data_IF_858854207157
#
_entry.id   IF_858854207157
#
_cell.length_a   1.000
_cell.length_b   1.000
_cell.length_c   1.000
_cell.angle_alpha   90.00
_cell.angle_beta   90.00
_cell.angle_gamma   90.00
#
_symmetry.space_group_name_H-M   'P 1'
#
loop_
_entity.id
_entity.type
_entity.pdbx_description
1 polymer ?
#
# COMPACT_ATOMS: atom_id res chain seq x y z
N UNK A 1 -17.06 -0.05 12.90
CA UNK A 1 -16.71 0.48 12.14
C UNK A 1 -17.75 1.12 10.99
N UNK A 2 -18.84 1.15 11.23
CA UNK A 2 -19.66 1.83 10.24
C UNK A 2 -19.76 3.03 10.16
N UNK A 3 -19.62 3.46 12.01
CA UNK A 3 -19.78 4.68 12.66
C UNK A 3 -18.35 5.87 12.30
N UNK A 4 -17.29 5.11 12.01
CA UNK A 4 -16.58 6.28 11.40
C UNK A 4 -16.00 6.56 9.73
N UNK A 5 -16.40 5.33 9.31
CA UNK A 5 -17.00 5.70 7.63
C UNK A 5 -18.01 6.41 7.50
N UNK A 6 -19.02 6.89 8.22
CA UNK A 6 -20.06 7.93 8.18
C UNK A 6 -19.72 8.84 8.69
N UNK A 7 -19.12 9.02 9.49
CA UNK A 7 -18.42 10.57 10.48
C UNK A 7 -18.10 11.53 9.39
N UNK A 8 -19.00 13.11 9.55
CA UNK A 8 -18.44 13.70 8.26
C UNK A 8 -17.40 14.70 8.78
N UNK A 9 -16.72 14.61 9.56
CA UNK A 9 -15.29 15.43 10.18
C UNK A 9 -14.12 13.92 10.22
N UNK A 10 -14.30 12.83 9.06
CA UNK A 10 -12.94 12.38 9.36
C UNK A 10 -13.21 12.13 7.10
N UNK A 11 -12.14 12.39 6.85
CA UNK A 11 -11.50 12.73 4.94
C UNK A 11 -10.60 11.38 4.73
N UNK A 12 -10.07 10.74 5.65
CA UNK A 12 -8.98 9.45 5.21
C UNK A 12 -9.08 8.40 6.61
N UNK A 13 -9.19 7.33 6.03
CA UNK A 13 -9.20 6.12 6.96
C UNK A 13 -7.84 5.48 6.47
N UNK A 14 -7.22 4.80 7.78
CA UNK A 14 -5.89 4.08 7.31
C UNK A 14 -6.70 2.86 7.28
N UNK A 15 -5.74 2.07 6.61
CA UNK A 15 -6.25 0.51 6.81
C UNK A 15 -5.23 -0.29 7.29
N UNK A 16 -5.32 -1.11 8.87
CA UNK A 16 -4.09 -1.59 9.48
C UNK A 16 -4.77 -3.15 9.49
N UNK A 17 -5.70 -3.71 8.60
CA UNK A 17 -6.10 -4.85 9.48
C UNK A 17 -5.09 -6.49 8.91
N UNK A 18 -5.08 -7.50 9.24
CA UNK A 18 -4.29 -8.41 8.65
C UNK A 18 -4.52 -8.50 6.83
N UNK A 19 -4.05 -8.66 5.60
CA UNK A 19 -4.40 -8.83 4.71
C UNK A 19 -5.41 -9.73 4.31
N UNK A 20 -5.97 -9.84 3.22
CA UNK A 20 -7.07 -10.74 3.13
C UNK A 20 -8.46 -10.30 3.79
N UNK A 21 -8.43 -8.81 4.21
CA UNK A 21 -9.41 -8.51 4.69
C UNK A 21 -9.26 -6.80 4.02
N UNK A 22 -8.47 -6.68 3.36
CA UNK A 22 -8.37 -4.76 3.23
C UNK A 22 -9.62 -4.39 1.99
N UNK A 23 -10.37 -6.02 0.93
CA UNK A 23 -10.90 -5.39 -0.57
C UNK A 23 -11.98 -4.72 0.43
N UNK A 24 -12.60 -5.41 1.09
CA UNK A 24 -14.29 -5.31 1.81
C UNK A 24 -14.31 -4.03 2.98
N UNK A 25 -13.14 -3.45 3.65
CA UNK A 25 -12.82 -2.59 4.34
C UNK A 25 -12.49 -1.08 3.26
N UNK A 26 -11.98 -1.50 2.61
CA UNK A 26 -11.48 -0.21 1.11
C UNK A 26 -12.87 0.05 0.60
N UNK A 27 -13.43 -0.71 0.55
CA UNK A 27 -14.99 -0.95 -1.03
C UNK A 27 -16.16 0.23 0.02
N UNK A 28 -16.24 -0.45 1.53
CA UNK A 28 -17.12 0.33 2.08
C UNK A 28 -16.78 1.73 2.32
N UNK A 29 -15.18 2.13 3.24
CA UNK A 29 -14.82 3.63 2.93
C UNK A 29 -14.91 4.16 2.07
N UNK A 30 -14.42 3.78 0.71
CA UNK A 30 -14.92 4.22 -0.56
C UNK A 30 -15.83 4.69 -0.69
N UNK A 31 -17.14 3.77 -0.64
CA UNK A 31 -18.49 4.04 -0.88
C UNK A 31 -19.25 4.91 0.08
N UNK A 32 -18.39 5.49 1.10
CA UNK A 32 -18.48 6.25 2.53
C UNK A 32 -18.26 7.66 1.75
N UNK A 33 -17.19 8.07 0.31
CA UNK A 33 -16.45 8.87 0.27
C UNK A 33 -15.04 9.36 0.91
N UNK A 34 -14.67 8.31 1.63
CA UNK A 34 -13.67 8.53 2.17
C UNK A 34 -11.91 8.15 1.22
N UNK A 35 -11.24 9.06 1.67
CA UNK A 35 -10.08 8.68 1.14
C UNK A 35 -9.19 7.64 2.14
N UNK A 36 -8.31 6.77 1.52
CA UNK A 36 -7.90 5.47 1.54
C UNK A 36 -6.31 5.32 1.75
N UNK A 37 -5.78 4.92 2.73
CA UNK A 37 -4.34 4.44 3.19
C UNK A 37 -4.45 3.20 3.03
N UNK A 38 -4.11 2.87 2.90
CA UNK A 38 -3.72 0.93 3.38
C UNK A 38 -1.75 0.22 3.34
N UNK A 39 -2.15 -0.54 4.90
CA UNK A 39 -1.27 -1.13 4.75
C UNK A 39 -0.64 -2.33 3.69
N UNK A 40 0.98 -2.84 3.66
CA UNK A 40 1.48 -3.75 2.90
C UNK A 40 0.72 -5.15 3.48
N UNK A 41 0.82 -6.13 2.59
CA UNK A 41 0.13 -6.09 0.70
C UNK A 41 -0.97 -5.52 1.05
N UNK A 42 -0.88 -4.77 -0.09
CA UNK A 42 -2.47 -4.01 -0.73
C UNK A 42 -3.37 -5.22 -0.15
N UNK A 43 -3.53 -6.36 -1.05
CA UNK A 43 -4.12 -7.79 -0.75
C UNK A 43 -3.30 -8.69 -1.25
N UNK A 44 -3.82 -9.86 -0.74
CA UNK A 44 -3.40 -11.49 -1.27
C UNK A 44 -3.55 -12.11 -3.08
N UNK A 45 -4.27 -10.98 -3.65
CA UNK A 45 -4.17 -11.15 -4.74
C UNK A 45 -4.35 -9.81 -5.84
N UNK A 46 -3.83 -10.18 -7.03
CA UNK A 46 -3.58 -8.66 -7.74
C UNK A 46 -5.49 -8.54 -8.53
N UNK A 47 -6.21 -9.67 -8.65
CA UNK A 47 -7.38 -8.91 -9.19
C UNK A 47 -8.31 -8.51 -8.00
N UNK A 48 -7.63 -8.79 -6.78
CA UNK A 48 -8.59 -8.04 -5.37
C UNK A 48 -7.72 -6.57 -5.10
N UNK A 49 -6.64 -5.93 -5.71
CA UNK A 49 -6.20 -5.18 -5.98
C UNK A 49 -6.40 -4.09 -7.00
N UNK A 50 -6.87 -4.83 -8.27
CA UNK A 50 -7.74 -4.56 -9.07
C UNK A 50 -8.79 -3.53 -9.06
N UNK A 51 -9.78 -5.13 -7.75
CA UNK A 51 -10.96 -4.61 -7.79
C UNK A 51 -11.37 -3.18 -6.39
N UNK A 52 -9.68 -2.88 -5.30
CA UNK A 52 -9.83 -1.89 -4.56
C UNK A 52 -9.77 -0.65 -5.32
N UNK A 53 -8.96 -1.00 -6.73
CA UNK A 53 -8.71 0.34 -7.41
C UNK A 53 -9.97 0.66 -8.23
N UNK A 54 -10.90 -0.17 -8.82
CA UNK A 54 -12.02 0.32 -8.92
C UNK A 54 -12.89 0.99 -8.54
N UNK A 55 -12.78 0.13 -7.05
CA UNK A 55 -14.12 0.73 -6.74
C UNK A 55 -13.92 2.29 -5.95
N UNK A 56 -12.73 2.69 -5.65
CA UNK A 56 -11.73 3.71 -5.23
C UNK A 56 -12.24 5.07 -6.20
N UNK A 57 -12.23 4.42 -7.80
CA UNK A 57 -12.04 5.49 -8.63
C UNK A 57 -13.57 5.83 -9.23
N UNK A 58 -14.34 5.10 -9.21
CA UNK A 58 -16.16 4.67 -8.93
C UNK A 58 -16.50 5.81 -8.06
N UNK A 59 -15.96 6.13 -6.80
CA UNK A 59 -16.17 6.76 -5.54
C UNK A 59 -15.82 8.31 -5.67
N UNK A 60 -14.51 8.57 -6.65
CA UNK A 60 -13.62 9.52 -6.38
C UNK A 60 -12.73 9.97 -5.37
N UNK A 61 -12.69 8.84 -4.85
CA UNK A 61 -11.54 8.84 -3.67
C UNK A 61 -9.86 8.32 -3.94
N UNK A 62 -8.83 8.93 -3.21
CA UNK A 62 -7.56 8.38 -3.21
C UNK A 62 -7.17 6.92 -2.34
N UNK A 63 -6.89 6.35 -3.59
CA UNK A 63 -6.28 4.96 -2.57
C UNK A 63 -4.21 4.90 -2.25
N UNK A 64 -4.20 4.98 -1.68
CA UNK A 64 -2.13 5.14 -1.43
C UNK A 64 -2.33 3.85 -0.42
N UNK A 65 -0.84 2.88 -0.97
CA UNK A 65 -0.39 2.05 -0.21
C UNK A 65 0.87 2.40 0.44
N UNK A 66 1.08 2.36 1.77
CA UNK A 66 1.96 2.30 2.49
C UNK A 66 3.40 1.60 2.33
N UNK A 67 4.11 2.56 1.69
CA UNK A 67 5.45 2.13 1.05
C UNK A 67 6.34 2.82 2.05
N UNK A 68 7.20 2.82 3.30
CA UNK A 68 7.67 3.82 3.90
C UNK A 68 9.36 3.78 3.54
N UNK A 69 10.08 2.77 3.16
CA UNK A 69 11.02 1.93 2.05
C UNK A 69 11.37 3.38 1.38
N UNK A 70 10.40 4.05 0.69
CA UNK A 70 10.43 4.75 -0.35
C UNK A 70 10.91 6.39 -0.12
N UNK A 71 10.94 6.24 1.21
CA UNK A 71 11.54 7.79 1.71
C UNK A 71 12.75 7.25 2.52
N UNK A 72 13.51 6.26 2.76
CA UNK A 72 15.04 6.31 2.92
C UNK A 72 15.86 6.79 2.38
N UNK A 73 16.63 7.65 2.82
CA UNK A 73 17.51 8.36 2.23
C UNK A 73 18.20 8.17 0.88
N UNK A 74 18.38 7.07 1.16
CA UNK A 74 19.37 5.96 -0.03
C UNK A 74 18.30 5.54 -0.90
N UNK A 75 17.26 5.57 -0.93
CA UNK A 75 15.94 5.41 -1.76
C UNK A 75 15.65 6.44 -2.59
N UNK A 76 15.44 7.50 -1.53
CA UNK A 76 15.75 8.95 -2.75
C UNK A 76 16.92 9.42 -3.57
N UNK A 77 17.90 9.06 -3.16
CA UNK A 77 19.18 9.86 -3.45
C UNK A 77 18.91 8.74 -4.54
N UNK A 78 18.89 7.19 -4.84
CA UNK A 78 19.28 6.50 -6.19
C UNK A 78 18.08 7.04 -7.29
N UNK A 79 16.13 7.72 -6.50
CA UNK A 79 15.51 8.02 -7.26
C UNK A 79 15.87 9.25 -8.02
N UNK A 80 16.68 9.96 -7.54
CA UNK A 80 17.01 11.33 -7.85
C UNK A 80 18.13 11.05 -9.21
N UNK A 81 18.93 10.59 -8.62
CA UNK A 81 20.33 9.88 -9.25
C UNK A 81 19.58 9.23 -11.04
N UNK A 82 18.83 8.79 -11.02
CA UNK A 82 18.21 7.87 -12.03
C UNK A 82 17.24 9.18 -13.05
N UNK A 83 16.61 10.10 -12.04
CA UNK A 83 16.24 11.12 -13.07
C UNK A 83 16.41 11.95 -13.75
N UNK A 84 17.89 12.50 -13.01
CA UNK A 84 19.00 13.25 -13.77
C UNK A 84 19.94 12.33 -14.55
N UNK A 85 19.74 10.89 -14.87
CA UNK A 85 20.20 10.35 -16.14
C UNK A 85 21.68 9.99 -15.47
N UNK A 86 21.93 9.98 -14.28
CA UNK A 86 23.91 10.05 -14.07
C UNK A 86 24.18 8.28 -14.61
N UNK A 87 22.84 7.29 -14.98
CA UNK A 87 23.70 6.01 -14.97
C UNK A 87 23.73 5.90 -16.68
N UNK A 88 23.16 6.81 -17.47
CA UNK A 88 22.52 6.60 -18.48
C UNK A 88 21.55 5.74 -19.16
N UNK A 89 21.79 4.39 -20.37
CA UNK A 89 20.79 3.71 -20.33
C UNK A 89 20.91 2.37 -19.08
N UNK A 90 19.75 2.96 -18.21
CA UNK A 90 19.49 1.39 -16.90
C UNK A 90 19.75 0.39 -17.77
N UNK A 91 20.25 -0.83 -17.66
CA UNK A 91 20.62 -2.19 -18.22
C UNK A 91 20.59 -2.89 -17.13
N UNK A 92 20.48 -3.03 -15.94
CA UNK A 92 20.27 -4.26 -14.69
C UNK A 92 20.23 -3.12 -13.68
N UNK A 93 18.81 -3.92 -12.60
CA UNK A 93 19.04 -3.21 -11.40
C UNK A 93 18.74 -4.57 -10.07
N UNK A 94 19.14 -4.87 -9.31
CA UNK A 94 18.97 -6.23 -8.53
C UNK A 94 18.46 -5.34 -7.05
N UNK A 95 17.96 -5.91 -6.44
CA UNK A 95 17.24 -5.79 -4.79
C UNK A 95 17.05 -7.12 -4.28
N UNK A 96 18.18 -6.55 -2.61
CA UNK A 96 17.97 -7.91 -1.82
C UNK A 96 18.14 -7.52 -0.68
N UNK A 97 17.00 -8.25 0.02
CA UNK A 97 16.42 -8.10 0.81
C UNK A 97 16.63 -9.45 2.10
N UNK A 98 18.28 -9.53 3.06
CA UNK A 98 18.82 -10.24 3.12
C UNK A 98 18.27 -10.46 4.88
N UNK A 99 17.33 -11.26 5.16
CA UNK A 99 16.41 -11.03 6.18
C UNK A 99 16.76 -12.54 7.00
N UNK A 100 17.30 -12.71 8.07
CA UNK A 100 17.17 -13.74 8.76
C UNK A 100 16.20 -13.86 9.60
N UNK A 101 15.42 -15.16 9.79
CA UNK A 101 13.71 -15.65 10.61
C UNK A 101 13.82 -17.15 10.84
N UNK A 102 13.88 -17.16 12.71
CA UNK A 102 13.77 -18.66 12.82
C UNK A 102 12.98 -19.68 12.36
N UNK A 103 12.59 -20.51 12.76
CA UNK A 103 11.44 -21.53 11.84
C UNK A 103 10.25 -21.26 12.82
N UNK A 104 10.16 -20.59 13.93
CA UNK A 104 8.99 -20.29 14.89
C UNK A 104 8.32 -18.82 13.95
N UNK A 105 8.96 -18.47 14.08
CA UNK A 105 9.01 -16.86 13.04
C UNK A 105 7.48 -17.40 11.84
N UNK A 106 7.94 -18.61 10.92
CA UNK A 106 6.78 -18.64 9.83
C UNK A 106 6.08 -19.83 10.47
N UNK A 107 5.97 -20.08 12.00
CA UNK A 107 4.87 -21.20 11.80
C UNK A 107 3.83 -19.85 12.71
N UNK A 108 4.40 -19.15 12.87
CA UNK A 108 3.16 -17.73 13.91
C UNK A 108 2.44 -17.44 13.14
N UNK A 109 2.46 -17.92 11.48
CA UNK A 109 1.71 -16.99 10.39
C UNK A 109 1.91 -15.45 10.82
N UNK A 110 2.74 -14.89 11.06
CA UNK A 110 3.26 -13.60 11.03
C UNK A 110 3.77 -12.81 9.73
#
# INVERSE_FOLDING_TARGET
>A
MLLLFNSPNIDVITVCTPSGFHLELISAAAKAGKHIICEKPLEVTAERVDEMIAVCAENNVMLAGIFPRRFNASSQLLKKALAQGRFGNNAMADAYIKWWRTQEYYESGA
#
